data_IF_837833000429
#
_entry.id   IF_837833000429
#
_cell.length_a   1.000
_cell.length_b   1.000
_cell.length_c   1.000
_cell.angle_alpha   90.00
_cell.angle_beta   90.00
_cell.angle_gamma   90.00
#
_symmetry.space_group_name_H-M   'P 1'
#
loop_
_entity.id
_entity.type
_entity.pdbx_description
1 polymer ?
#
# COMPACT_ATOMS: atom_id res chain seq x y z
N UNK A 1 32.47 -16.04 -28.30
CA UNK A 1 33.63 -16.57 -27.39
C UNK A 1 34.96 -16.23 -27.27
N UNK A 2 35.14 -14.75 -26.68
CA UNK A 2 36.60 -14.55 -27.08
C UNK A 2 36.99 -13.87 -25.69
N UNK A 3 35.77 -13.18 -25.03
CA UNK A 3 35.96 -12.70 -24.06
C UNK A 3 36.39 -13.68 -22.40
N UNK A 4 35.65 -15.04 -22.59
CA UNK A 4 35.82 -15.56 -21.07
C UNK A 4 37.40 -16.04 -21.56
N UNK A 5 38.17 -15.91 -22.83
CA UNK A 5 39.62 -16.36 -22.71
C UNK A 5 40.67 -15.10 -22.02
N UNK A 6 39.89 -13.95 -22.27
CA UNK A 6 40.78 -12.95 -21.41
C UNK A 6 41.03 -13.30 -19.44
N UNK A 7 39.92 -14.07 -19.21
CA UNK A 7 39.23 -14.04 -17.20
C UNK A 7 40.31 -15.44 -17.07
N UNK A 8 40.37 -16.08 -17.81
CA UNK A 8 41.29 -17.57 -17.70
C UNK A 8 42.45 -17.62 -18.29
N UNK A 9 43.33 -16.31 -18.44
CA UNK A 9 44.74 -16.78 -18.36
C UNK A 9 45.21 -16.61 -17.11
N UNK A 10 46.35 -17.38 -17.21
CA UNK A 10 47.38 -17.03 -15.69
C UNK A 10 48.29 -16.04 -15.40
N UNK A 11 47.16 -15.02 -14.74
CA UNK A 11 47.89 -14.06 -14.47
C UNK A 11 47.92 -14.39 -12.85
N UNK A 12 49.37 -13.94 -12.65
CA UNK A 12 49.54 -13.87 -11.05
C UNK A 12 48.49 -12.85 -10.13
N UNK A 13 47.33 -13.60 -9.23
CA UNK A 13 46.58 -13.02 -8.16
C UNK A 13 46.12 -11.29 -8.40
N UNK A 14 46.07 -10.87 -9.37
CA UNK A 14 45.65 -9.59 -9.39
C UNK A 14 44.38 -9.52 -8.30
N UNK A 15 44.66 -9.13 -7.32
CA UNK A 15 43.03 -8.68 -6.53
C UNK A 15 41.93 -7.61 -7.08
N UNK A 16 42.38 -6.75 -8.23
CA UNK A 16 41.46 -5.96 -9.33
C UNK A 16 40.42 -7.12 -9.61
N UNK A 17 40.30 -7.67 -10.46
CA UNK A 17 39.02 -8.59 -10.45
C UNK A 17 37.81 -8.83 -9.59
N UNK A 18 38.59 -9.64 -8.47
CA UNK A 18 37.94 -9.85 -7.12
C UNK A 18 37.10 -8.50 -6.69
N UNK A 19 37.67 -7.10 -6.28
CA UNK A 19 37.51 -6.04 -5.69
C UNK A 19 36.75 -5.26 -6.75
N UNK A 20 36.61 -5.69 -8.14
CA UNK A 20 35.86 -5.00 -8.76
C UNK A 20 34.43 -5.61 -8.78
N UNK A 21 34.56 -7.32 -8.85
CA UNK A 21 33.20 -8.15 -8.57
C UNK A 21 32.14 -8.16 -7.22
N UNK A 22 33.10 -7.52 -6.32
CA UNK A 22 32.53 -7.28 -5.12
C UNK A 22 31.65 -6.31 -5.18
N UNK A 23 32.64 -5.05 -5.32
CA UNK A 23 32.05 -3.62 -5.80
C UNK A 23 30.80 -3.19 -6.39
N UNK A 24 30.49 -4.39 -7.79
CA UNK A 24 29.17 -4.59 -8.41
C UNK A 24 28.00 -5.11 -7.31
N UNK A 25 28.27 -6.18 -6.45
CA UNK A 25 27.29 -6.64 -5.94
C UNK A 25 27.16 -5.70 -5.03
N UNK A 26 27.79 -5.25 -4.24
CA UNK A 26 27.08 -4.19 -3.20
C UNK A 26 26.66 -3.29 -4.06
N UNK A 27 26.67 -2.65 -5.07
CA UNK A 27 25.85 -1.46 -5.87
C UNK A 27 24.88 -1.91 -6.31
N UNK A 28 24.65 -3.45 -6.68
CA UNK A 28 23.33 -4.59 -7.00
C UNK A 28 22.16 -4.43 -5.67
N UNK A 29 23.17 -4.98 -4.82
CA UNK A 29 22.49 -5.05 -3.14
C UNK A 29 21.78 -3.66 -2.70
N UNK A 30 22.32 -2.84 -2.85
CA UNK A 30 22.14 -0.96 -2.55
C UNK A 30 20.70 -1.20 -3.44
N UNK A 31 20.48 -0.79 -4.85
CA UNK A 31 20.01 -0.39 -5.55
C UNK A 31 18.57 -1.24 -5.42
N UNK A 32 18.87 -2.33 -4.97
CA UNK A 32 17.30 -3.59 -4.75
C UNK A 32 16.87 -2.66 -3.25
N UNK A 33 17.94 -2.68 -2.79
CA UNK A 33 17.42 -2.08 -0.71
C UNK A 33 16.93 -0.79 -1.07
N UNK A 34 17.20 -0.05 -1.88
CA UNK A 34 16.61 1.25 -2.00
C UNK A 34 14.98 1.55 -2.85
N UNK A 35 15.27 0.57 -3.72
CA UNK A 35 13.51 0.27 -4.80
C UNK A 35 12.53 -0.38 -3.45
N UNK A 36 13.18 -1.42 -2.56
CA UNK A 36 12.17 -1.89 -1.62
C UNK A 36 12.21 -0.94 -0.54
N UNK A 37 12.73 -0.68 -0.24
CA UNK A 37 12.59 0.67 1.18
C UNK A 37 11.49 1.65 0.55
N UNK A 38 11.71 2.44 -0.72
CA UNK A 38 10.87 3.00 -1.60
C UNK A 38 9.18 2.32 -1.41
N UNK A 39 9.16 1.36 -2.09
CA UNK A 39 8.29 0.24 -2.43
C UNK A 39 7.04 0.23 -0.47
N UNK A 40 8.06 -0.02 0.64
CA UNK A 40 7.39 -0.24 1.76
C UNK A 40 7.14 1.28 2.03
N UNK A 41 7.77 2.60 2.08
CA UNK A 41 7.31 3.94 2.27
C UNK A 41 6.39 3.96 1.71
N UNK A 42 5.87 4.07 0.47
CA UNK A 42 4.67 4.23 -0.42
C UNK A 42 3.44 2.90 0.51
N UNK A 43 3.68 2.40 0.43
CA UNK A 43 2.68 1.28 0.91
C UNK A 43 2.13 1.88 2.49
N UNK A 44 3.15 2.22 3.46
CA UNK A 44 2.80 2.74 5.09
C UNK A 44 1.91 3.97 4.63
N UNK A 45 2.40 4.87 3.57
CA UNK A 45 2.01 6.40 3.59
C UNK A 45 -0.09 6.10 2.72
N UNK A 46 0.14 5.17 1.61
CA UNK A 46 -1.06 4.76 1.02
C UNK A 46 -1.93 4.38 2.14
N UNK A 47 -1.58 3.28 3.37
CA UNK A 47 -2.34 2.90 4.72
C UNK A 47 -2.64 3.86 5.61
N UNK A 48 -1.90 4.42 5.90
CA UNK A 48 -2.33 5.86 6.74
C UNK A 48 -3.51 6.51 5.88
N UNK A 49 -3.26 6.84 4.66
CA UNK A 49 -4.29 7.57 4.26
C UNK A 49 -6.04 6.99 4.32
N UNK A 50 -5.70 5.78 3.51
CA UNK A 50 -6.75 4.43 3.32
C UNK A 50 -7.21 4.54 5.05
N UNK A 51 -6.67 4.27 6.36
CA UNK A 51 -6.99 4.51 7.41
C UNK A 51 -8.21 5.58 8.20
N UNK A 52 -7.06 6.61 7.75
CA UNK A 52 -7.92 7.92 7.77
C UNK A 52 -9.08 7.84 7.60
N UNK A 53 -9.41 7.66 6.07
CA UNK A 53 -10.40 7.91 4.93
C UNK A 53 -11.84 6.84 6.02
N UNK A 54 -11.16 5.79 5.92
CA UNK A 54 -12.19 4.59 6.95
C UNK A 54 -12.72 4.94 7.69
N UNK A 55 -11.57 5.44 8.41
CA UNK A 55 -12.25 5.97 9.81
C UNK A 55 -13.08 6.79 9.67
N UNK A 56 -13.05 8.27 9.27
CA UNK A 56 -14.12 8.89 9.01
C UNK A 56 -15.25 8.30 8.09
N UNK A 57 -15.13 7.50 7.64
CA UNK A 57 -16.20 7.24 6.93
C UNK A 57 -17.38 5.99 7.94
N UNK A 58 -16.43 5.26 8.87
CA UNK A 58 -17.26 4.73 9.61
C UNK A 58 -17.59 5.18 10.97
N UNK A 59 -17.43 6.90 11.27
CA UNK A 59 -18.28 7.44 11.92
C UNK A 59 -19.84 7.98 11.42
N UNK A 60 -20.40 7.39 10.21
CA UNK A 60 -21.86 7.77 9.35
C UNK A 60 -21.98 6.73 10.13
N UNK A 61 -22.95 7.13 10.96
CA UNK A 61 -24.25 6.61 11.95
C UNK A 61 -25.18 6.28 11.40
N UNK A 62 -26.03 5.24 11.38
CA UNK A 62 -27.88 4.63 10.67
C UNK A 62 -28.38 5.29 12.28
N UNK A 63 -28.52 7.29 12.22
CA UNK A 63 -29.54 7.08 13.83
C UNK A 63 -31.03 6.73 13.70
N UNK A 64 -31.46 6.30 12.21
CA UNK A 64 -33.09 5.70 12.66
C UNK A 64 -32.84 4.43 12.81
N UNK A 65 -32.36 3.81 12.44
CA UNK A 65 -31.64 2.48 13.12
C UNK A 65 -31.68 2.17 14.54
N UNK A 66 -30.60 3.31 14.76
CA UNK A 66 -30.18 3.42 16.52
C UNK A 66 -31.44 3.84 17.12
N UNK A 67 -32.10 4.89 17.00
CA UNK A 67 -33.23 5.12 17.96
C UNK A 67 -34.57 3.97 17.88
N UNK A 68 -34.94 3.26 16.70
CA UNK A 68 -35.92 2.40 16.61
C UNK A 68 -35.72 1.10 17.11
N UNK A 69 -33.80 0.54 17.46
CA UNK A 69 -34.18 -0.74 18.05
C UNK A 69 -32.83 -0.47 19.17
N UNK A 70 -33.16 0.42 19.80
CA UNK A 70 -31.90 1.24 20.90
C UNK A 70 -32.09 -0.69 21.94
N UNK A 71 -32.85 -1.28 22.58
CA UNK A 71 -33.01 -2.19 22.95
C UNK A 71 -31.96 -3.39 22.26
N UNK A 72 -32.21 -3.61 20.99
CA UNK A 72 -31.61 -4.63 20.17
C UNK A 72 -30.18 -4.46 20.49
N UNK A 73 -29.60 -3.16 19.69
CA UNK A 73 -28.12 -2.75 19.80
C UNK A 73 -27.52 -2.69 21.36
N UNK A 74 -28.11 -2.01 22.24
CA UNK A 74 -27.57 -1.95 23.60
C UNK A 74 -26.61 -3.04 24.31
N UNK A 75 -27.23 -4.72 23.42
CA UNK A 75 -26.64 -5.56 23.98
C UNK A 75 -25.07 -6.28 22.89
N UNK A 76 -25.01 -5.69 21.80
CA UNK A 76 -23.48 -5.61 20.94
C UNK A 76 -22.99 -4.01 21.40
N UNK A 77 -23.55 -3.32 22.41
CA UNK A 77 -22.71 -1.85 22.25
C UNK A 77 -22.08 -0.88 21.44
N UNK A 78 -22.32 -1.68 20.20
CA UNK A 78 -22.18 -0.81 19.45
C UNK A 78 -23.34 -0.65 18.28
N UNK A 79 -22.68 1.02 18.11
CA UNK A 79 -23.88 1.80 17.19
C UNK A 79 -23.80 1.40 15.57
N UNK A 80 -25.06 1.18 14.90
CA UNK A 80 -25.01 0.76 13.58
C UNK A 80 -24.78 1.80 12.44
N UNK A 81 -24.06 1.28 11.54
CA UNK A 81 -23.61 2.43 10.41
C UNK A 81 -24.45 2.39 9.34
N UNK A 82 -24.29 3.59 9.03
CA UNK A 82 -25.13 4.41 7.08
C UNK A 82 -24.29 3.22 6.50
N UNK A 83 -24.09 2.78 5.90
CA UNK A 83 -23.72 1.51 4.58
C UNK A 83 -23.81 2.68 3.43
N UNK A 84 -24.54 3.30 3.06
CA UNK A 84 -24.61 4.07 2.12
C UNK A 84 -23.79 5.52 2.49
N UNK A 85 -24.11 6.28 3.59
CA UNK A 85 -23.28 6.91 3.59
C UNK A 85 -21.55 7.32 3.70
N UNK A 86 -21.41 5.94 4.57
CA UNK A 86 -20.15 5.64 4.93
C UNK A 86 -19.19 5.33 3.24
N UNK A 87 -20.02 4.63 2.40
CA UNK A 87 -19.14 4.12 1.32
C UNK A 87 -19.13 5.78 0.28
N UNK A 88 -20.48 6.32 0.51
CA UNK A 88 -19.91 8.14 -0.20
C UNK A 88 -19.04 8.93 0.19
N UNK A 89 -18.72 8.92 2.01
CA UNK A 89 -18.01 9.88 2.26
C UNK A 89 -17.10 9.04 2.41
N UNK A 90 -16.49 7.71 2.25
CA UNK A 90 -14.98 7.14 1.68
C UNK A 90 -14.80 7.16 0.33
N UNK A 91 -15.36 7.39 -0.23
CA UNK A 91 -15.20 7.74 -2.16
C UNK A 91 -15.04 9.52 -2.14
N UNK A 92 -15.43 9.85 -1.37
CA UNK A 92 -15.54 11.08 -1.43
C UNK A 92 -14.01 11.49 -0.62
N UNK A 93 -13.56 11.17 0.68
CA UNK A 93 -12.28 11.14 0.90
C UNK A 93 -11.22 10.95 0.04
N UNK A 94 -11.55 9.86 -0.26
CA UNK A 94 -10.57 8.95 -1.33
C UNK A 94 -9.61 10.25 -2.74
N UNK A 95 -10.67 10.14 -3.46
CA UNK A 95 -11.11 10.76 -4.39
C UNK A 95 -10.39 12.23 -4.24
N UNK A 96 -10.51 12.89 -2.67
CA UNK A 96 -9.56 13.95 -2.73
C UNK A 96 -8.03 13.76 -2.53
N UNK A 97 -8.06 12.82 -1.62
CA UNK A 97 -6.40 12.38 -2.04
C UNK A 97 -5.58 12.04 -2.92
N UNK A 98 -4.34 12.89 -2.92
CA UNK A 98 -2.98 12.27 -3.62
C UNK A 98 -1.87 11.50 -2.95
N UNK A 99 -1.52 10.64 -3.64
CA UNK A 99 0.06 10.14 -2.87
C UNK A 99 0.97 10.50 -4.29
N UNK A 100 2.00 11.29 -4.19
CA UNK A 100 2.89 11.76 -5.07
C UNK A 100 2.27 11.81 -6.45
N UNK A 101 1.15 12.72 -6.31
CA UNK A 101 0.76 13.01 -7.92
C UNK A 101 -0.19 12.10 -7.97
N UNK A 102 -0.61 11.01 -7.58
CA UNK A 102 -1.05 10.18 -8.07
C UNK A 102 -2.48 9.99 -7.69
N UNK A 103 -3.75 9.60 -8.03
CA UNK A 103 -5.14 9.21 -7.54
C UNK A 103 -4.67 7.84 -7.23
N UNK A 104 -5.50 7.87 -5.81
CA UNK A 104 -5.76 6.52 -5.56
C UNK A 104 -6.74 5.65 -5.72
N UNK A 105 -6.83 4.54 -6.14
CA UNK A 105 -7.76 3.89 -6.88
C UNK A 105 -8.53 2.82 -5.33
N UNK A 106 -9.68 2.64 -5.75
CA UNK A 106 -10.57 2.13 -5.06
C UNK A 106 -10.74 0.34 -5.68
N UNK A 107 -10.48 -0.55 -5.10
CA UNK A 107 -10.59 -1.60 -5.83
C UNK A 107 -11.51 -2.49 -5.10
N UNK A 108 -12.01 -2.68 -3.80
CA UNK A 108 -13.16 -3.16 -3.07
C UNK A 108 -13.66 -2.40 -1.39
N UNK A 109 -14.82 -2.19 -1.84
CA UNK A 109 -15.22 -1.87 -0.79
C UNK A 109 -16.45 -2.61 -0.05
N UNK A 110 -16.46 -2.84 1.62
CA UNK A 110 -17.77 -3.55 1.89
C UNK A 110 -17.89 -2.83 3.15
N UNK A 111 -19.14 -3.25 3.09
CA UNK A 111 -19.64 -2.34 4.95
C UNK A 111 -21.09 -3.31 4.90
N UNK A 112 -20.56 -3.21 6.76
CA UNK A 112 -21.82 -4.60 7.74
C UNK A 112 -22.20 -3.48 8.54
N UNK A 113 -23.15 -4.07 9.36
CA UNK A 113 -23.93 -3.81 10.30
C UNK A 113 -23.08 -2.68 11.23
N UNK A 114 -21.63 -2.76 11.63
CA UNK A 114 -21.02 -2.39 12.64
C UNK A 114 -19.80 -2.54 11.79
N UNK A 115 -19.43 -2.55 10.90
CA UNK A 115 -17.78 -3.31 9.91
C UNK A 115 -17.82 -2.35 8.66
N UNK A 116 -16.46 -1.52 8.44
CA UNK A 116 -16.15 -0.81 7.26
C UNK A 116 -15.19 -2.31 6.73
N UNK A 117 -14.63 -2.08 5.66
CA UNK A 117 -13.38 -2.07 5.04
C UNK A 117 -13.27 -2.04 3.29
N UNK A 118 -11.85 -1.53 3.06
CA UNK A 118 -11.72 -1.48 1.93
C UNK A 118 -10.54 -1.64 1.50
N UNK A 119 -10.40 -1.77 0.46
CA UNK A 119 -8.90 -2.40 -0.60
C UNK A 119 -8.81 -1.16 -1.27
N UNK A 120 -7.72 -0.62 -1.33
CA UNK A 120 -6.93 0.37 -2.10
C UNK A 120 -5.85 0.10 -2.75
N UNK A 121 -5.35 0.57 -3.89
CA UNK A 121 -4.13 0.64 -4.72
C UNK A 121 -3.99 2.09 -5.56
N UNK A 122 -2.35 1.59 -5.46
CA UNK A 122 -1.96 2.89 -6.04
C UNK A 122 -0.76 2.30 -7.35
N UNK A 123 -0.49 2.75 -8.64
CA UNK A 123 0.52 2.71 -9.28
C UNK A 123 1.55 3.64 -8.89
N UNK A 124 2.97 2.75 -8.25
CA UNK A 124 3.86 3.26 -8.26
C UNK A 124 5.13 3.02 -8.89
N UNK A 125 5.96 4.13 -9.28
CA UNK A 125 7.20 4.05 -10.13
C UNK A 125 8.67 3.52 -9.01
N UNK A 126 8.90 2.65 -9.94
CA UNK A 126 10.44 2.60 -8.93
C UNK A 126 11.78 3.56 -8.80
N UNK A 127 12.37 4.07 -7.77
CA UNK A 127 12.68 5.44 -7.96
C UNK A 127 14.37 4.84 -8.83
N UNK A 128 14.86 3.89 -8.98
CA UNK A 128 15.84 3.62 -9.46
C UNK A 128 15.44 2.51 -10.70
N UNK A 129 15.34 3.02 -11.96
CA UNK A 129 15.10 2.29 -13.15
C UNK A 129 16.24 1.71 -13.70
N UNK A 130 16.11 0.51 -13.82
CA UNK A 130 17.47 -0.53 -14.73
C UNK A 130 16.94 -0.06 -16.28
N UNK A 131 17.90 0.61 -17.13
CA UNK A 131 17.90 1.14 -18.33
C UNK A 131 17.89 0.06 -19.38
N UNK A 132 18.24 -1.48 -18.71
CA UNK A 132 18.31 -2.75 -19.81
C UNK A 132 16.90 -3.45 -19.59
N UNK A 133 16.17 -3.28 -18.88
CA UNK A 133 14.90 -3.92 -18.33
C UNK A 133 13.56 -3.05 -18.46
N UNK A 134 13.55 -2.17 -19.66
CA UNK A 134 12.66 -1.06 -19.67
C UNK A 134 10.88 -2.18 -20.67
N UNK A 135 11.28 -3.40 -21.16
CA UNK A 135 10.87 -4.37 -21.87
C UNK A 135 10.27 -5.04 -20.89
N UNK A 136 10.47 -5.26 -19.95
CA UNK A 136 9.83 -6.04 -18.77
C UNK A 136 9.09 -5.34 -18.03
N UNK A 137 7.90 -5.47 -17.25
CA UNK A 137 6.70 -4.79 -16.83
C UNK A 137 7.10 -4.54 -15.13
N UNK A 138 8.35 -4.76 -14.69
CA UNK A 138 8.89 -4.39 -13.53
C UNK A 138 8.95 -2.56 -13.50
N UNK A 139 8.98 -1.85 -14.31
CA UNK A 139 8.53 -0.34 -14.13
C UNK A 139 7.45 -0.17 -13.45
N UNK A 140 6.35 -0.81 -13.16
CA UNK A 140 5.11 -0.33 -12.78
C UNK A 140 4.95 -1.39 -11.47
N UNK A 141 4.89 -1.19 -10.65
CA UNK A 141 4.40 -1.51 -8.93
C UNK A 141 3.08 -1.11 -8.79
N UNK A 142 2.03 -2.32 -8.85
CA UNK A 142 0.87 -2.14 -7.64
C UNK A 142 1.11 -2.00 -6.79
N UNK A 143 0.60 -1.20 -5.83
CA UNK A 143 0.79 -1.43 -4.22
C UNK A 143 -0.23 -1.36 -4.03
N UNK A 144 -1.23 -2.55 -3.26
CA UNK A 144 -2.59 -2.35 -2.58
C UNK A 144 -2.19 -2.56 -1.11
N UNK A 145 -3.20 -2.38 -0.41
CA UNK A 145 -3.26 -2.38 1.10
C UNK A 145 -4.84 -2.37 1.17
N UNK A 146 -5.09 -3.11 2.41
CA UNK A 146 -6.38 -3.16 3.16
C UNK A 146 -6.56 -2.94 4.29
N UNK A 147 -7.56 -2.14 4.62
CA UNK A 147 -7.54 -1.17 5.62
C UNK A 147 -9.27 -1.29 6.07
N UNK A 148 -9.38 -1.74 7.90
CA UNK A 148 -11.20 -1.92 8.18
C UNK A 148 -11.13 -0.87 9.48
N UNK A 149 -12.09 -0.30 9.53
CA UNK A 149 -12.63 0.14 10.78
C UNK A 149 -14.00 -0.50 11.44
N UNK A 150 -13.84 -0.04 12.62
CA UNK A 150 -15.61 -0.71 13.13
C UNK A 150 -16.45 0.70 13.40
N UNK A 151 -17.57 0.94 13.96
CA UNK A 151 -18.46 1.22 14.30
C UNK A 151 -17.81 2.16 16.20
N UNK A 152 -18.32 3.34 16.13
CA UNK A 152 -18.32 3.89 17.79
C UNK A 152 -18.94 2.62 19.15
N UNK A 153 -18.14 2.03 19.76
CA UNK A 153 -18.60 1.44 21.13
C UNK A 153 -19.10 2.44 22.35
N UNK A 154 -20.74 2.00 22.44
CA UNK A 154 -21.55 2.57 23.15
C UNK A 154 -20.84 2.58 24.80
N UNK A 155 -20.25 3.58 25.17
CA UNK A 155 -19.92 3.35 26.72
C UNK A 155 -21.19 3.43 27.80
N UNK A 156 -20.44 2.24 28.93
CA UNK A 156 -21.26 1.97 30.09
C UNK A 156 -21.95 3.34 30.47
#
# INVERSE_FOLDING_TARGET
MAIAKIIFGKSRGSLLPLSFGFFLLAMTLTFISINVASAYSVKKQLTNLAEGAINKSAQSINSLAYYAEVNRFSRDKRVPLDCFAAQAKFYQLINQLRLHEKQIKVDHFKCELFEVSAQVSIAGNMPIQIPFMESVALNRLIISTQVGASSVYIPN
#
